data_IF_922928577921
#
_entry.id   IF_922928577921
#
_cell.length_a   1.000
_cell.length_b   1.000
_cell.length_c   1.000
_cell.angle_alpha   90.00
_cell.angle_beta   90.00
_cell.angle_gamma   90.00
#
_symmetry.space_group_name_H-M   'P 1'
#
loop_
_entity.id
_entity.type
_entity.pdbx_description
1 polymer ?
#
# COMPACT_ATOMS: atom_id res chain seq x y z
N UNK A 1 2.26 -8.81 30.39
CA UNK A 1 2.74 -7.92 29.26
C UNK A 1 2.51 -8.54 27.78
N UNK A 2 1.22 -8.78 27.44
CA UNK A 2 0.95 -9.74 26.25
C UNK A 2 1.44 -8.20 25.41
N UNK A 3 2.40 -8.37 24.55
CA UNK A 3 2.87 -7.92 22.99
C UNK A 3 1.88 -8.27 22.09
N UNK A 4 1.01 -6.87 21.79
CA UNK A 4 0.31 -6.74 20.43
C UNK A 4 1.18 -7.62 19.48
N UNK A 5 0.92 -8.76 18.87
CA UNK A 5 0.98 -9.60 17.71
C UNK A 5 0.95 -8.59 16.40
N UNK A 6 1.61 -7.50 16.18
CA UNK A 6 1.60 -6.92 14.90
C UNK A 6 1.25 -7.64 13.90
N UNK A 7 0.62 -7.75 12.69
CA UNK A 7 0.35 -8.50 11.66
C UNK A 7 1.58 -9.48 11.50
N UNK A 8 1.80 -10.79 11.32
CA UNK A 8 2.22 -11.67 11.47
C UNK A 8 3.50 -12.07 9.97
N UNK A 9 3.56 -10.78 9.66
CA UNK A 9 4.78 -10.36 8.37
C UNK A 9 6.02 -10.44 8.21
N UNK A 10 6.76 -11.11 10.19
CA UNK A 10 7.96 -11.69 10.53
C UNK A 10 7.95 -13.21 10.05
N UNK A 11 6.93 -13.78 10.05
CA UNK A 11 7.07 -15.14 9.99
C UNK A 11 7.07 -15.25 8.37
N UNK A 12 6.81 -14.84 7.54
CA UNK A 12 6.85 -14.93 5.84
C UNK A 12 8.05 -14.58 5.84
N UNK A 13 8.79 -15.21 3.99
CA UNK A 13 9.90 -15.33 3.69
C UNK A 13 9.77 -13.69 3.06
N UNK A 14 10.75 -13.06 3.93
CA UNK A 14 10.82 -11.31 3.73
C UNK A 14 11.04 -10.88 2.29
N UNK A 15 11.43 -9.61 2.20
CA UNK A 15 12.21 -9.21 1.04
C UNK A 15 13.74 -9.54 1.49
N UNK A 16 14.60 -10.21 0.57
CA UNK A 16 16.30 -9.50 0.56
C UNK A 16 16.77 -8.11 0.68
N UNK A 17 17.29 -8.19 1.96
CA UNK A 17 17.80 -6.65 2.46
C UNK A 17 18.64 -6.20 1.03
N UNK A 18 18.79 -5.06 1.32
CA UNK A 18 19.43 -3.91 0.46
C UNK A 18 21.13 -4.20 0.81
N UNK A 19 21.81 -3.67 0.26
CA UNK A 19 23.47 -4.00 0.74
C UNK A 19 23.51 -2.93 1.54
N UNK A 20 22.87 -1.95 1.21
CA UNK A 20 22.61 -0.79 2.73
C UNK A 20 22.26 -0.68 3.70
N UNK A 21 21.21 -1.84 3.83
CA UNK A 21 20.52 -2.11 4.91
C UNK A 21 21.30 -3.30 6.17
N UNK A 22 20.85 -3.19 7.27
CA UNK A 22 21.42 -3.90 8.13
C UNK A 22 20.24 -4.75 8.84
N UNK A 23 20.74 -5.96 8.83
CA UNK A 23 19.23 -6.85 9.55
C UNK A 23 19.18 -6.37 10.93
N UNK A 24 17.55 -6.42 11.97
CA UNK A 24 17.39 -5.84 13.19
C UNK A 24 18.60 -6.26 13.92
N UNK A 25 19.40 -5.69 14.80
CA UNK A 25 20.27 -5.85 15.86
C UNK A 25 19.75 -7.31 16.89
N UNK A 26 18.53 -7.47 17.15
CA UNK A 26 18.31 -8.92 17.87
C UNK A 26 18.48 -10.19 16.87
N UNK A 27 18.20 -9.98 15.83
CA UNK A 27 18.30 -11.09 14.57
C UNK A 27 20.28 -10.84 14.32
N UNK A 28 21.05 -10.58 13.96
CA UNK A 28 22.50 -10.35 13.92
C UNK A 28 23.35 -10.74 15.38
N UNK A 29 22.87 -10.49 16.73
CA UNK A 29 23.20 -11.35 17.80
C UNK A 29 22.59 -12.47 17.84
N UNK A 30 21.55 -13.35 17.44
CA UNK A 30 21.38 -14.77 17.58
C UNK A 30 22.04 -14.90 16.59
N UNK A 31 22.47 -14.80 15.68
CA UNK A 31 23.18 -15.48 14.73
C UNK A 31 24.53 -15.49 14.53
N UNK A 32 25.47 -14.30 15.00
CA UNK A 32 26.88 -14.12 16.11
C UNK A 32 26.71 -15.25 16.82
N UNK A 33 25.47 -15.17 17.73
CA UNK A 33 25.69 -16.63 18.50
C UNK A 33 25.66 -17.97 18.16
N UNK A 34 25.23 -18.19 17.19
CA UNK A 34 25.54 -19.51 16.58
C UNK A 34 26.33 -19.71 15.11
N UNK A 35 26.69 -18.56 15.19
CA UNK A 35 28.36 -18.53 13.89
C UNK A 35 29.50 -18.74 14.92
N UNK A 36 29.35 -18.47 16.16
CA UNK A 36 30.97 -18.06 16.97
C UNK A 36 31.66 -16.92 16.30
N UNK A 37 30.15 -15.91 15.83
CA UNK A 37 31.65 -14.37 15.66
C UNK A 37 30.27 -13.42 16.45
N UNK A 38 31.05 -12.19 15.73
CA UNK A 38 30.84 -10.64 16.15
C UNK A 38 30.01 -10.25 15.38
N UNK A 39 29.13 -9.44 16.13
CA UNK A 39 28.06 -8.69 15.38
C UNK A 39 28.66 -7.66 14.56
N UNK A 40 30.18 -7.34 14.88
CA UNK A 40 30.89 -6.45 13.46
C UNK A 40 31.47 -7.06 12.36
N UNK A 41 31.89 -8.67 12.80
CA UNK A 41 31.60 -9.62 11.19
C UNK A 41 31.18 -9.08 9.92
N UNK A 42 30.03 -8.96 10.48
CA UNK A 42 28.95 -8.53 9.68
C UNK A 42 28.77 -7.16 8.56
N UNK A 43 29.96 -5.97 9.55
CA UNK A 43 30.32 -5.00 8.45
C UNK A 43 31.22 -5.74 7.09
N UNK A 44 31.82 -6.62 7.49
CA UNK A 44 32.70 -7.33 6.29
C UNK A 44 32.14 -8.08 5.41
N UNK A 45 30.62 -8.24 5.87
CA UNK A 45 30.13 -9.75 5.13
C UNK A 45 29.35 -8.47 3.86
N UNK A 46 29.61 -9.90 2.16
CA UNK A 46 29.21 -9.28 0.99
C UNK A 46 29.45 -8.26 0.94
N UNK A 47 31.34 -7.57 1.29
CA UNK A 47 31.66 -6.36 0.94
C UNK A 47 32.09 -6.21 -0.62
N UNK A 48 31.68 -7.30 -1.62
CA UNK A 48 31.57 -7.91 -3.06
C UNK A 48 30.17 -7.99 -3.17
N UNK A 49 29.59 -7.14 -4.29
CA UNK A 49 28.25 -7.52 -4.63
C UNK A 49 27.75 -9.09 -5.46
N UNK A 50 29.39 -9.45 -6.06
CA UNK A 50 28.89 -11.18 -6.90
C UNK A 50 28.40 -11.62 -5.48
N UNK A 51 29.47 -11.66 -3.98
CA UNK A 51 29.25 -12.64 -3.11
C UNK A 51 27.60 -12.68 -2.45
N UNK A 52 27.18 -11.58 -2.31
CA UNK A 52 25.81 -11.18 -1.72
C UNK A 52 24.89 -11.74 -2.87
N UNK A 53 25.28 -11.35 -4.08
CA UNK A 53 23.98 -12.14 -4.92
C UNK A 53 24.02 -13.92 -4.82
N UNK A 54 25.29 -14.08 -5.01
CA UNK A 54 25.18 -15.89 -4.76
C UNK A 54 24.63 -16.56 -3.75
N UNK A 55 24.59 -15.57 -2.45
CA UNK A 55 24.42 -15.90 -1.84
C UNK A 55 22.85 -16.45 -1.33
N UNK A 56 22.44 -14.60 -1.79
CA UNK A 56 20.34 -14.41 -2.40
C UNK A 56 19.98 -16.08 -3.03
N UNK A 57 20.68 -16.13 -3.95
CA UNK A 57 20.02 -17.20 -5.01
C UNK A 57 20.41 -18.60 -4.18
N UNK A 58 21.46 -18.68 -3.01
CA UNK A 58 21.57 -20.84 -2.56
C UNK A 58 20.28 -20.22 -1.50
N UNK A 59 20.02 -19.09 -0.46
CA UNK A 59 18.61 -19.09 0.23
C UNK A 59 17.75 -19.06 -0.69
N UNK A 60 17.33 -18.79 -1.69
CA UNK A 60 16.46 -18.47 -2.68
C UNK A 60 16.02 -19.96 -2.87
N UNK A 61 17.17 -20.57 -3.66
CA UNK A 61 17.24 -22.01 -3.65
C UNK A 61 16.53 -22.97 -2.89
N UNK A 62 17.03 -22.90 -1.65
CA UNK A 62 17.12 -23.74 -0.34
C UNK A 62 15.82 -23.66 0.53
N UNK A 63 15.17 -22.45 0.27
CA UNK A 63 13.59 -21.95 0.77
C UNK A 63 12.71 -22.39 -0.46
N UNK A 64 13.34 -22.85 -1.48
CA UNK A 64 12.15 -23.48 -2.52
C UNK A 64 11.69 -21.80 -3.29
N UNK A 65 12.05 -20.93 -2.76
CA UNK A 65 12.06 -19.49 -3.25
C UNK A 65 11.89 -19.22 -4.65
N UNK A 66 11.79 -18.57 -5.92
CA UNK A 66 12.54 -17.81 -6.74
C UNK A 66 12.17 -16.48 -6.41
N UNK A 67 13.21 -15.48 -8.01
CA UNK A 67 13.56 -14.44 -7.63
C UNK A 67 12.15 -13.76 -8.36
N UNK A 68 12.05 -12.57 -7.98
CA UNK A 68 10.96 -11.38 -8.61
C UNK A 68 11.33 -11.36 -9.76
N UNK A 69 10.42 -11.00 -10.74
CA UNK A 69 10.81 -10.83 -11.80
C UNK A 69 9.41 -10.09 -12.84
N UNK A 70 9.78 -9.24 -14.15
CA UNK A 70 8.98 -8.44 -14.57
C UNK A 70 7.61 -9.20 -14.98
N UNK A 71 7.30 -10.70 -15.05
CA UNK A 71 6.24 -10.51 -15.09
C UNK A 71 5.33 -10.83 -13.71
N UNK A 72 5.73 -11.12 -12.84
CA UNK A 72 5.19 -10.67 -11.68
C UNK A 72 4.98 -9.47 -11.08
N UNK A 73 5.68 -8.79 -11.43
CA UNK A 73 4.97 -6.90 -11.32
C UNK A 73 3.75 -7.08 -12.17
N UNK A 74 3.80 -7.74 -13.47
CA UNK A 74 2.61 -7.37 -13.88
C UNK A 74 1.32 -7.71 -13.46
N UNK A 75 1.39 -9.62 -12.84
CA UNK A 75 0.16 -10.08 -12.04
C UNK A 75 0.17 -9.56 -10.72
N UNK A 76 1.05 -8.85 -9.81
CA UNK A 76 0.88 -7.68 -8.75
C UNK A 76 -0.38 -6.52 -9.12
N UNK A 77 0.34 -5.87 -10.07
CA UNK A 77 -0.84 -4.96 -10.58
C UNK A 77 -2.34 -5.55 -11.26
N UNK A 78 -2.46 -6.67 -11.85
CA UNK A 78 -3.92 -6.91 -11.80
C UNK A 78 -4.80 -7.28 -10.45
N UNK A 79 -3.83 -8.11 -9.38
CA UNK A 79 -4.46 -7.91 -8.18
C UNK A 79 -4.70 -6.88 -7.43
N UNK A 80 -3.51 -5.64 -7.44
CA UNK A 80 -3.93 -4.55 -6.74
C UNK A 80 -5.27 -3.72 -7.51
N UNK A 81 -5.69 -3.87 -8.94
CA UNK A 81 -6.61 -3.37 -9.57
C UNK A 81 -7.41 -3.93 -9.17
N UNK A 82 -8.10 -5.16 -8.75
CA UNK A 82 -8.94 -6.15 -8.58
C UNK A 82 -9.32 -5.68 -7.34
N UNK A 83 -8.23 -5.67 -6.16
CA UNK A 83 -8.66 -5.23 -4.67
C UNK A 83 -8.93 -3.52 -4.32
N UNK A 84 -7.93 -2.48 -5.17
CA UNK A 84 -8.42 -1.37 -5.74
C UNK A 84 -9.60 -1.13 -6.22
N UNK A 85 -10.63 -1.71 -7.22
CA UNK A 85 -11.67 -1.94 -7.13
C UNK A 85 -12.74 -1.93 -6.54
N UNK A 86 -12.54 -2.66 -5.39
CA UNK A 86 -13.65 -3.09 -4.06
C UNK A 86 -12.97 -2.34 -2.74
N UNK A 87 -11.74 -1.94 -2.60
CA UNK A 87 -11.63 -1.10 -1.47
C UNK A 87 -10.51 0.42 -1.93
N UNK A 88 -10.76 1.29 -1.60
CA UNK A 88 -9.57 2.60 -0.92
C UNK A 88 -8.68 2.41 -0.09
N UNK A 89 -8.59 1.47 0.27
CA UNK A 89 -7.14 0.76 2.00
C UNK A 89 -6.51 0.57 1.06
N UNK A 90 -5.30 1.36 0.75
CA UNK A 90 -3.67 0.81 0.60
C UNK A 90 -2.65 -0.06 1.22
N UNK A 91 -3.48 -0.37 2.41
CA UNK A 91 -3.05 -1.72 3.12
C UNK A 91 -3.63 -3.08 2.59
N UNK A 92 -4.65 -3.02 2.41
CA UNK A 92 -5.42 -3.99 2.05
C UNK A 92 -5.01 -4.32 0.26
N UNK A 93 -4.56 -3.23 0.02
CA UNK A 93 -4.37 -3.70 -1.60
C UNK A 93 -3.15 -4.48 -1.62
N UNK A 94 -1.93 -3.80 -0.73
CA UNK A 94 -0.57 -4.62 0.07
C UNK A 94 -0.43 -5.75 0.47
N UNK A 95 -1.30 -6.06 1.45
CA UNK A 95 -1.51 -7.58 1.91
C UNK A 95 -1.81 -8.75 0.73
N UNK A 96 -3.00 -8.05 0.03
CA UNK A 96 -3.05 -9.00 -0.89
C UNK A 96 -2.14 -9.07 -1.85
N UNK A 97 -0.91 -8.10 -2.71
CA UNK A 97 -0.15 -8.49 -3.37
C UNK A 97 1.46 -9.26 -2.46
N UNK A 98 1.49 -8.95 -1.31
CA UNK A 98 2.00 -9.85 -0.62
C UNK A 98 1.46 -11.21 -0.81
N UNK A 99 0.41 -11.37 -0.05
CA UNK A 99 -0.23 -12.75 -0.10
C UNK A 99 0.25 -13.50 -1.09
N UNK A 100 -0.28 -12.57 -2.61
CA UNK A 100 -0.26 -13.53 -3.95
C UNK A 100 1.42 -13.90 -3.92
N UNK A 101 2.55 -13.57 -3.43
CA UNK A 101 3.75 -13.30 -3.69
C UNK A 101 4.20 -14.62 -3.18
N UNK A 102 3.49 -15.00 -1.68
CA UNK A 102 3.96 -16.10 -1.02
C UNK A 102 3.00 -17.21 -1.29
N UNK A 103 1.85 -17.25 -1.89
CA UNK A 103 1.53 -18.75 -2.67
C UNK A 103 2.32 -19.03 -3.91
N UNK A 104 3.27 -18.05 -4.40
CA UNK A 104 3.67 -18.40 -5.51
C UNK A 104 5.13 -18.84 -5.25
N UNK A 105 5.45 -18.67 -3.61
CA UNK A 105 6.97 -18.76 -3.71
C UNK A 105 8.06 -17.76 -4.16
N UNK A 106 7.23 -16.55 -4.14
CA UNK A 106 8.27 -15.54 -4.73
C UNK A 106 8.72 -14.71 -3.91
N UNK A 107 10.10 -14.03 -4.40
CA UNK A 107 10.68 -13.31 -3.07
C UNK A 107 10.38 -12.29 -3.23
N UNK A 108 10.15 -11.27 -2.27
CA UNK A 108 9.76 -9.86 -1.67
C UNK A 108 10.38 -8.69 -2.80
N UNK A 109 9.82 -8.43 -3.77
CA UNK A 109 10.57 -6.64 -4.26
C UNK A 109 10.37 -5.73 -2.89
N UNK A 110 11.14 -4.92 -3.04
CA UNK A 110 11.71 -3.51 -2.10
C UNK A 110 9.76 -3.21 -1.88
N UNK A 111 9.97 -2.74 -0.74
CA UNK A 111 8.71 -2.13 -0.22
C UNK A 111 8.29 -0.83 -1.28
N UNK A 112 9.00 0.04 -1.56
CA UNK A 112 8.86 1.07 -3.34
C UNK A 112 7.94 0.52 -3.84
N UNK A 113 8.13 -0.94 -4.15
CA UNK A 113 7.74 -1.25 -5.69
C UNK A 113 6.02 -1.20 -5.18
N UNK A 114 5.61 -2.18 -3.90
CA UNK A 114 4.63 -2.26 -3.45
C UNK A 114 3.73 -1.00 -3.75
N UNK A 115 4.15 -0.28 -3.13
CA UNK A 115 3.49 1.41 -3.14
C UNK A 115 3.55 2.04 -4.31
N UNK A 116 3.93 1.85 -4.85
CA UNK A 116 4.02 2.66 -6.27
C UNK A 116 2.93 1.88 -7.25
N UNK A 117 2.75 0.18 -7.47
CA UNK A 117 1.57 -0.35 -7.63
C UNK A 117 0.44 -0.66 -7.22
N UNK A 118 0.58 0.02 -5.76
CA UNK A 118 -0.91 0.25 -5.28
C UNK A 118 -1.37 1.59 -5.49
N UNK A 119 -0.57 2.44 -5.55
CA UNK A 119 -1.05 4.30 -5.94
C UNK A 119 -1.62 3.91 -7.63
N UNK A 120 -0.53 3.86 -8.15
CA UNK A 120 -1.43 3.53 -9.42
C UNK A 120 -2.39 2.70 -10.02
N UNK A 121 -2.66 1.53 -9.17
CA UNK A 121 -3.84 0.60 -9.13
C UNK A 121 -5.24 1.42 -8.52
N UNK A 122 -4.84 2.23 -7.17
CA UNK A 122 -5.76 3.03 -6.31
C UNK A 122 -6.23 4.01 -7.64
N UNK A 123 -5.47 4.74 -8.31
CA UNK A 123 -5.58 6.33 -8.98
C UNK A 123 -6.75 5.44 -10.45
N UNK A 124 -6.00 4.15 -10.88
CA UNK A 124 -6.65 3.64 -12.41
C UNK A 124 -8.49 3.45 -11.45
N UNK A 125 -8.90 2.67 -10.13
CA UNK A 125 -9.63 2.60 -9.84
C UNK A 125 -10.77 3.29 -9.68
N UNK A 126 -10.30 4.86 -9.38
CA UNK A 126 -10.76 6.03 -9.05
C UNK A 126 -11.31 6.68 -10.43
N UNK A 127 -10.43 6.68 -11.20
CA UNK A 127 -10.46 6.76 -12.53
C UNK A 127 -12.03 6.18 -13.43
N UNK A 128 -11.77 4.86 -13.16
CA UNK A 128 -12.56 3.78 -13.73
C UNK A 128 -14.08 4.22 -12.84
N UNK A 129 -14.33 4.45 -11.78
CA UNK A 129 -15.43 4.81 -10.95
C UNK A 129 -16.03 5.93 -11.15
N UNK A 130 -15.44 7.00 -11.29
CA UNK A 130 -15.73 8.30 -11.92
C UNK A 130 -16.32 8.33 -13.13
N UNK A 131 -15.07 7.61 -13.94
CA UNK A 131 -15.71 7.49 -15.46
C UNK A 131 -17.49 7.02 -15.89
N UNK A 132 -17.19 6.00 -15.01
CA UNK A 132 -18.83 4.98 -14.91
C UNK A 132 -19.57 5.64 -14.47
N UNK A 133 -19.85 6.47 -13.51
CA UNK A 133 -20.65 7.57 -12.85
C UNK A 133 -21.28 8.42 -14.14
N UNK A 134 -19.96 9.26 -14.46
CA UNK A 134 -20.25 10.43 -15.39
C UNK A 134 -20.70 9.88 -16.90
N UNK A 135 -20.64 8.77 -17.00
CA UNK A 135 -21.33 8.31 -18.31
C UNK A 135 -22.80 7.90 -18.15
N UNK A 136 -23.28 7.73 -16.87
CA UNK A 136 -24.36 7.28 -16.73
C UNK A 136 -25.48 8.31 -16.61
N UNK A 137 -24.49 9.80 -16.61
CA UNK A 137 -25.27 11.20 -16.30
C UNK A 137 -25.88 11.79 -16.87
N UNK A 138 -27.17 12.48 -17.32
CA UNK A 138 -27.55 12.82 -17.94
C UNK A 138 -26.96 14.43 -18.49
N UNK A 139 -27.15 15.77 -19.52
CA UNK A 139 -26.32 16.61 -19.43
C UNK A 139 -27.09 17.38 -18.60
N UNK A 140 -28.37 17.58 -18.00
CA UNK A 140 -29.40 18.12 -16.74
C UNK A 140 -28.18 17.97 -15.53
N UNK A 141 -28.00 16.61 -15.53
CA UNK A 141 -27.29 16.29 -14.15
C UNK A 141 -25.98 16.29 -14.18
N UNK A 142 -25.32 16.69 -15.39
CA UNK A 142 -23.71 17.18 -15.08
C UNK A 142 -23.93 18.78 -14.90
N UNK A 143 -24.69 19.55 -15.55
CA UNK A 143 -24.92 20.97 -15.39
C UNK A 143 -25.24 21.26 -14.07
N UNK A 144 -26.04 20.48 -13.43
CA UNK A 144 -26.66 20.88 -12.00
C UNK A 144 -25.45 20.17 -10.99
N UNK A 145 -24.63 19.04 -11.13
CA UNK A 145 -23.06 19.13 -10.86
C UNK A 145 -22.35 20.16 -11.11
N UNK A 146 -21.87 20.35 -12.13
CA UNK A 146 -21.20 22.00 -12.10
C UNK A 146 -21.74 23.14 -11.54
N UNK A 147 -22.82 23.47 -11.21
CA UNK A 147 -23.31 24.31 -10.44
C UNK A 147 -22.61 24.07 -9.17
N UNK A 148 -22.43 23.26 -8.46
CA UNK A 148 -21.81 22.83 -7.17
C UNK A 148 -20.69 23.27 -7.16
N UNK A 149 -19.94 23.31 -8.00
CA UNK A 149 -18.50 23.46 -8.46
C UNK A 149 -18.49 25.61 -8.46
N UNK A 150 -19.18 26.09 -8.61
CA UNK A 150 -19.47 27.69 -8.72
C UNK A 150 -19.19 28.25 -7.50
N UNK A 151 -18.46 28.78 -7.73
CA UNK A 151 -18.27 29.76 -5.88
C UNK A 151 -19.76 31.09 -6.06
N UNK A 152 -20.16 30.51 -4.88
CA UNK A 152 -21.37 31.53 -4.46
C UNK A 152 -20.80 33.07 -4.25
N UNK A 153 -21.27 34.11 -4.32
CA UNK A 153 -20.63 35.41 -3.91
C UNK A 153 -21.22 35.62 -2.58
N UNK A 154 -21.77 34.82 -2.38
CA UNK A 154 -22.95 35.18 -0.60
C UNK A 154 -21.49 34.19 0.70
N UNK A 155 -21.04 32.76 -0.46
CA UNK A 155 -20.55 31.87 0.65
C UNK A 155 -19.17 32.22 0.44
N UNK A 156 -18.51 33.05 -0.19
CA UNK A 156 -17.40 32.98 -0.80
C UNK A 156 -16.42 31.31 -1.13
N UNK A 157 -17.03 30.51 -1.60
CA UNK A 157 -16.58 29.10 -1.84
C UNK A 157 -17.67 28.44 -2.45
N UNK A 158 -17.42 27.45 -3.17
CA UNK A 158 -18.33 26.44 -3.78
C UNK A 158 -19.31 25.99 -3.03
N UNK A 159 -21.04 25.84 -3.58
CA UNK A 159 -21.68 24.65 -2.86
C UNK A 159 -21.17 23.34 -2.13
N UNK A 160 -20.20 22.68 -3.15
CA UNK A 160 -19.52 21.25 -2.86
C UNK A 160 -18.58 21.55 -1.10
N UNK A 161 -18.39 22.59 -1.86
CA UNK A 161 -16.92 22.38 -0.30
C UNK A 161 -17.86 22.99 0.96
N UNK A 162 -18.87 24.11 0.53
CA UNK A 162 -20.26 23.86 1.93
C UNK A 162 -20.79 22.63 2.42
N UNK A 163 -21.27 21.80 1.54
CA UNK A 163 -21.97 20.39 1.67
C UNK A 163 -20.84 19.74 1.95
N UNK A 164 -19.35 19.30 2.08
CA UNK A 164 -18.42 19.04 2.57
C UNK A 164 -17.94 19.41 4.18
N UNK A 165 -18.48 20.04 4.47
CA UNK A 165 -17.86 20.89 6.16
C UNK A 165 -18.34 19.89 7.01
N UNK A 166 -18.03 18.94 7.61
CA UNK A 166 -18.81 18.31 8.66
C UNK A 166 -18.81 19.16 9.92
N UNK A 167 -19.81 18.89 10.68
CA UNK A 167 -19.87 19.85 12.10
C UNK A 167 -18.42 19.31 13.08
N UNK A 168 -18.09 20.13 13.72
CA UNK A 168 -16.72 19.59 14.37
C UNK A 168 -17.02 17.90 15.29
N UNK A 169 -18.53 18.47 15.97
CA UNK A 169 -18.70 17.22 16.91
C UNK A 169 -20.56 17.00 16.96
N UNK A 170 -20.85 15.91 17.43
CA UNK A 170 -22.21 15.49 17.01
C UNK A 170 -23.08 16.27 18.09
N UNK A 171 -23.88 17.19 17.49
CA UNK A 171 -25.29 17.99 18.59
C UNK A 171 -26.25 18.12 17.81
N UNK A 172 -27.08 18.37 18.76
CA UNK A 172 -28.76 18.60 18.10
C UNK A 172 -28.60 19.56 17.11
N UNK A 173 -28.11 20.79 17.23
CA UNK A 173 -27.60 21.97 16.52
C UNK A 173 -26.96 21.50 14.88
N UNK A 174 -25.82 20.79 15.19
CA UNK A 174 -25.59 20.20 13.94
C UNK A 174 -26.17 19.47 12.97
N UNK A 175 -26.67 18.98 13.71
CA UNK A 175 -27.96 17.41 13.31
C UNK A 175 -28.75 18.50 12.20
N UNK A 176 -29.28 19.57 13.02
CA UNK A 176 -30.20 20.68 12.28
C UNK A 176 -29.47 21.13 10.76
N UNK A 177 -28.59 21.43 11.10
CA UNK A 177 -27.62 21.88 9.73
C UNK A 177 -26.68 20.69 9.32
N UNK A 178 -27.17 19.88 9.46
CA UNK A 178 -26.85 18.89 7.97
C UNK A 178 -28.07 18.35 7.24
N UNK A 179 -29.19 18.30 8.15
CA UNK A 179 -30.76 18.43 7.30
C UNK A 179 -31.21 19.52 6.39
N UNK A 180 -30.71 20.94 6.86
CA UNK A 180 -31.10 21.94 6.15
C UNK A 180 -30.08 21.65 5.05
N UNK A 181 -28.93 21.56 5.14
CA UNK A 181 -27.92 20.90 3.56
C UNK A 181 -28.17 19.90 2.58
N UNK A 182 -29.72 19.36 3.34
CA UNK A 182 -29.59 18.04 2.38
C UNK A 182 -31.26 18.13 2.02
N UNK A 183 -31.59 19.63 2.12
CA UNK A 183 -32.81 19.60 1.47
C UNK A 183 -32.70 21.49 0.21
#
# INVERSE_FOLDING_TARGET
FRARRGPDWQAAPGRALRADEAPPLPMLALLAEQLTCTVKDFDLYADRSPTLREHRAQAEAWLGMRPFVVSDRRALFEIAADVAAATDRGEAIVVAMVQAMRDNNVTLPASDTFERIALVARARARKSAYSGIARGLSGDQRDNLAQLLITGPALGRTTLAWLREYPEAPSTGNLAAVIERLE
#
